data_IF_636911146478
#
_entry.id   IF_636911146478
#
_cell.length_a   1.000
_cell.length_b   1.000
_cell.length_c   1.000
_cell.angle_alpha   90.00
_cell.angle_beta   90.00
_cell.angle_gamma   90.00
#
_symmetry.space_group_name_H-M   'P 1'
#
loop_
_entity.id
_entity.type
_entity.pdbx_description
1 polymer ?
#
# COMPACT_ATOMS: atom_id res chain seq x y z
N UNK A 1 24.32 -3.54 -25.33
CA UNK A 1 24.19 -3.42 -23.89
C UNK A 1 22.84 -2.86 -23.03
N UNK A 2 22.16 -4.17 -22.77
CA UNK A 2 21.17 -3.55 -22.07
C UNK A 2 21.48 -2.63 -20.41
N UNK A 3 21.30 -1.24 -20.09
CA UNK A 3 21.31 -1.05 -19.34
C UNK A 3 20.60 -1.20 -18.17
N UNK A 4 20.65 -1.96 -17.26
CA UNK A 4 20.19 -2.23 -16.38
C UNK A 4 19.64 -1.35 -14.68
N UNK A 5 19.20 0.02 -15.46
CA UNK A 5 19.23 1.09 -14.28
C UNK A 5 18.24 0.20 -13.01
N UNK A 6 19.36 0.42 -12.14
CA UNK A 6 18.97 -0.88 -10.53
C UNK A 6 17.89 0.33 -9.76
N UNK A 7 16.58 -0.09 -9.33
CA UNK A 7 16.00 0.50 -8.38
C UNK A 7 16.95 1.02 -7.22
N UNK A 8 16.66 2.61 -7.13
CA UNK A 8 17.38 2.67 -6.01
C UNK A 8 15.80 3.87 -5.02
N UNK A 9 15.42 2.92 -3.42
CA UNK A 9 14.48 3.22 -3.16
C UNK A 9 15.11 4.79 -2.13
N UNK A 10 13.62 5.60 -1.85
CA UNK A 10 13.69 6.85 -1.79
C UNK A 10 14.47 7.18 -0.12
N UNK A 11 14.53 7.79 0.76
CA UNK A 11 15.07 7.92 1.64
C UNK A 11 13.81 7.87 2.66
N UNK A 12 12.66 8.27 2.55
CA UNK A 12 11.56 8.44 2.79
C UNK A 12 10.60 7.71 2.37
N UNK A 13 9.92 6.76 2.74
CA UNK A 13 8.93 5.53 2.08
C UNK A 13 7.70 6.29 1.90
N UNK A 14 6.99 6.23 0.79
CA UNK A 14 6.03 6.94 0.09
C UNK A 14 4.58 5.53 -0.01
N UNK A 15 3.64 5.78 0.07
CA UNK A 15 2.63 4.82 -0.65
C UNK A 15 2.67 5.29 -1.86
N UNK A 16 2.18 4.70 -2.53
CA UNK A 16 2.13 5.07 -4.23
C UNK A 16 0.49 4.12 -4.30
N UNK A 17 -0.26 4.51 -4.72
CA UNK A 17 -1.28 4.31 -4.89
C UNK A 17 -1.39 2.92 -5.79
N UNK A 18 -1.93 1.63 -6.04
CA UNK A 18 -2.08 1.07 -7.08
C UNK A 18 -1.10 -0.32 -6.73
N UNK A 19 -0.28 -0.28 -5.53
CA UNK A 19 0.54 -0.91 -5.64
C UNK A 19 -0.14 -2.16 -4.51
N UNK A 20 -0.12 -4.04 -4.65
CA UNK A 20 -0.67 -4.31 -3.65
C UNK A 20 -1.61 -5.55 -4.24
N UNK A 21 -1.18 -5.68 -5.69
CA UNK A 21 -2.11 -6.79 -6.40
C UNK A 21 -3.52 -6.90 -6.19
N UNK A 22 -4.03 -8.19 -5.56
CA UNK A 22 -5.44 -8.01 -5.40
C UNK A 22 -5.92 -7.34 -4.37
N UNK A 23 -4.78 -7.38 -3.44
CA UNK A 23 -4.84 -6.47 -1.98
C UNK A 23 -4.53 -4.99 -2.08
N UNK A 24 -4.41 -4.41 -3.46
CA UNK A 24 -4.47 -3.24 -3.47
C UNK A 24 -5.49 -1.86 -3.06
N UNK A 25 -6.84 -2.42 -2.98
CA UNK A 25 -7.88 -1.63 -2.43
C UNK A 25 -8.02 -1.80 -0.93
N UNK A 26 -7.69 -2.79 -0.21
CA UNK A 26 -7.80 -2.82 1.22
C UNK A 26 -6.57 -2.17 1.55
N UNK A 27 -4.69 -2.65 1.40
CA UNK A 27 -4.17 -2.73 2.48
C UNK A 27 -3.78 -1.01 2.21
N UNK A 28 -3.55 -0.33 3.36
CA UNK A 28 -3.16 1.26 3.65
C UNK A 28 -2.24 1.46 4.92
N UNK A 29 -1.14 2.40 5.14
CA UNK A 29 0.08 1.94 5.70
C UNK A 29 -0.71 2.72 7.03
N UNK A 30 -1.91 2.80 7.02
CA UNK A 30 -2.53 3.23 8.80
C UNK A 30 -3.35 1.98 8.71
N UNK A 31 -3.46 2.22 10.28
CA UNK A 31 -4.82 1.22 11.23
C UNK A 31 -5.87 2.25 11.13
N UNK A 32 -7.08 1.83 11.68
CA UNK A 32 -8.33 2.66 12.04
C UNK A 32 -9.53 2.00 11.21
N UNK A 33 -10.46 2.20 11.79
CA UNK A 33 -11.84 1.98 11.09
C UNK A 33 -12.61 2.41 10.27
N UNK A 34 -12.46 2.26 8.50
CA UNK A 34 -13.36 2.71 7.58
C UNK A 34 -14.91 3.21 8.09
N UNK A 35 -15.38 2.26 8.39
CA UNK A 35 -16.84 2.92 8.80
C UNK A 35 -17.27 2.17 9.93
N UNK A 36 -18.02 2.48 10.29
CA UNK A 36 -18.75 1.67 11.99
C UNK A 36 -19.58 0.71 11.41
N UNK A 37 -19.52 -0.31 12.13
CA UNK A 37 -20.20 -1.57 11.99
C UNK A 37 -20.21 -2.28 13.75
N UNK A 38 -21.58 -2.34 13.70
CA UNK A 38 -21.74 -3.05 15.07
C UNK A 38 -22.03 -4.48 14.80
N UNK A 39 -21.24 -5.18 15.41
CA UNK A 39 -21.11 -6.91 15.86
C UNK A 39 -22.28 -7.25 16.27
N UNK A 40 -22.81 -8.00 15.64
CA UNK A 40 -24.17 -9.34 16.28
C UNK A 40 -23.73 -9.79 17.50
N UNK A 41 -24.53 -9.95 18.40
CA UNK A 41 -24.52 -10.61 19.91
C UNK A 41 -24.93 -11.32 19.63
#
# INVERSE_FOLDING_TARGET
MTETSSYTPPKVWRWLAGSGGEFAKINRPIAGATHDEELPV
#
